data_IF_895733670188
#
_entry.id   IF_895733670188
#
_cell.length_a   1.000
_cell.length_b   1.000
_cell.length_c   1.000
_cell.angle_alpha   90.00
_cell.angle_beta   90.00
_cell.angle_gamma   90.00
#
_symmetry.space_group_name_H-M   'P 1'
#
loop_
_entity.id
_entity.type
_entity.pdbx_description
1 polymer ?
#
# COMPACT_ATOMS: atom_id res chain seq x y z
N UNK A 1 -53.61 15.10 20.89
CA UNK A 1 -53.88 14.87 19.71
C UNK A 1 -52.26 14.74 19.35
N UNK A 2 -51.98 13.31 18.65
CA UNK A 2 -50.58 13.23 18.67
C UNK A 2 -50.36 13.00 16.62
N UNK A 3 -49.49 14.03 16.32
CA UNK A 3 -49.48 13.48 14.34
C UNK A 3 -48.37 12.94 14.36
N UNK A 4 -48.81 11.74 13.48
CA UNK A 4 -47.36 10.80 13.22
C UNK A 4 -46.84 11.45 11.93
N UNK A 5 -45.59 11.47 11.95
CA UNK A 5 -45.15 12.07 11.10
C UNK A 5 -46.10 11.45 9.85
N UNK A 6 -45.39 11.65 8.57
CA UNK A 6 -46.21 11.22 6.98
C UNK A 6 -44.75 10.70 6.73
N UNK A 7 -45.05 9.55 5.88
CA UNK A 7 -44.23 8.33 5.69
C UNK A 7 -42.98 8.88 4.69
N UNK A 8 -43.23 9.89 3.54
CA UNK A 8 -42.72 10.64 3.06
C UNK A 8 -41.20 11.36 3.72
N UNK A 9 -41.43 12.19 5.03
CA UNK A 9 -40.59 12.81 5.56
C UNK A 9 -39.98 12.07 5.92
N UNK A 10 -39.89 10.29 6.76
CA UNK A 10 -39.57 9.72 7.65
C UNK A 10 -38.56 8.83 6.24
N UNK A 11 -38.52 9.27 5.05
CA UNK A 11 -37.40 8.02 4.23
C UNK A 11 -37.06 9.27 4.04
N UNK A 12 -36.99 10.21 3.60
CA UNK A 12 -36.07 11.58 3.35
C UNK A 12 -35.17 11.43 4.33
N UNK A 13 -35.76 11.76 5.85
CA UNK A 13 -34.82 12.10 6.84
C UNK A 13 -33.73 10.67 6.96
N UNK A 14 -34.01 9.40 6.50
CA UNK A 14 -33.40 8.14 6.48
C UNK A 14 -31.91 7.93 5.44
N UNK A 15 -32.76 8.97 4.32
CA UNK A 15 -31.75 9.03 2.95
C UNK A 15 -30.63 9.89 3.18
N UNK A 16 -31.01 11.30 4.00
CA UNK A 16 -30.26 11.98 4.17
C UNK A 16 -29.33 11.42 4.79
N UNK A 17 -29.44 10.87 6.70
CA UNK A 17 -28.83 10.06 7.07
C UNK A 17 -28.05 9.13 6.68
N UNK A 18 -28.68 8.46 5.89
CA UNK A 18 -28.00 7.50 5.01
C UNK A 18 -26.16 7.95 4.06
N UNK A 19 -26.53 9.11 3.55
CA UNK A 19 -25.67 10.34 2.46
C UNK A 19 -24.82 10.22 3.76
N UNK A 20 -25.26 11.34 5.03
CA UNK A 20 -24.16 11.66 5.55
C UNK A 20 -23.25 10.18 6.70
N UNK A 21 -23.78 9.59 6.48
CA UNK A 21 -22.98 7.70 7.42
C UNK A 21 -22.14 8.28 6.11
N UNK A 22 -22.64 7.75 5.03
CA UNK A 22 -21.44 8.01 3.41
C UNK A 22 -20.48 8.39 3.67
N UNK A 23 -20.63 9.83 3.91
CA UNK A 23 -19.79 10.74 3.84
C UNK A 23 -18.50 10.81 5.47
N UNK A 24 -18.94 10.55 5.86
CA UNK A 24 -18.12 10.18 7.33
C UNK A 24 -16.95 8.86 7.35
N UNK A 25 -17.87 7.32 6.88
CA UNK A 25 -16.95 6.63 5.91
C UNK A 25 -16.06 7.17 4.94
N UNK A 26 -16.27 7.64 3.88
CA UNK A 26 -15.48 8.38 2.88
C UNK A 26 -14.04 8.83 3.64
N UNK A 27 -14.63 10.20 4.46
CA UNK A 27 -13.32 10.95 5.01
C UNK A 27 -12.78 10.41 6.30
N UNK A 28 -13.13 9.04 6.56
CA UNK A 28 -12.25 8.30 7.72
C UNK A 28 -12.00 7.19 6.92
N UNK A 29 -11.36 6.62 5.71
CA UNK A 29 -10.71 5.85 4.78
C UNK A 29 -10.10 7.04 4.48
N UNK A 30 -10.29 7.97 3.31
CA UNK A 30 -9.53 8.93 2.98
C UNK A 30 -8.07 9.13 4.13
N UNK A 31 -9.05 10.03 4.95
CA UNK A 31 -7.73 10.51 6.19
C UNK A 31 -7.20 9.33 6.65
N UNK A 32 -7.38 8.61 6.53
CA UNK A 32 -6.40 6.55 7.14
C UNK A 32 -5.35 6.99 5.99
N UNK A 33 -6.22 6.67 4.86
CA UNK A 33 -4.91 6.60 3.86
C UNK A 33 -3.96 7.37 3.63
N UNK A 34 -4.27 8.47 3.56
CA UNK A 34 -3.23 9.57 3.89
C UNK A 34 -2.07 9.37 5.15
N UNK A 35 -2.86 9.57 5.63
CA UNK A 35 -1.94 8.57 7.34
C UNK A 35 -0.71 7.61 6.84
N UNK A 36 -1.39 6.99 6.40
CA UNK A 36 -0.63 5.55 6.13
C UNK A 36 0.30 5.57 4.86
N UNK A 37 -0.06 5.88 4.02
CA UNK A 37 0.62 5.90 3.10
C UNK A 37 2.09 6.09 2.70
N UNK A 38 2.65 6.93 3.76
CA UNK A 38 4.06 7.14 3.83
C UNK A 38 4.67 6.10 4.54
N UNK A 39 4.12 4.91 5.33
CA UNK A 39 5.10 3.87 5.76
C UNK A 39 4.53 2.96 4.53
N UNK A 40 4.41 2.85 3.35
CA UNK A 40 4.14 1.84 2.77
C UNK A 40 5.09 1.70 1.63
N UNK A 41 6.20 0.88 1.11
CA UNK A 41 6.80 1.26 0.05
C UNK A 41 6.63 -0.32 -0.65
N UNK A 42 7.38 0.15 -2.12
CA UNK A 42 7.50 -0.60 -2.92
C UNK A 42 8.75 -1.31 -2.90
N UNK A 43 8.80 -2.96 -3.13
CA UNK A 43 10.05 -3.35 -2.98
C UNK A 43 10.51 -4.15 -4.12
N UNK A 44 11.93 -4.02 -4.89
CA UNK A 44 12.55 -5.00 -5.96
C UNK A 44 13.67 -5.66 -5.47
N UNK A 45 13.71 -6.74 -5.05
CA UNK A 45 14.93 -7.67 -4.72
C UNK A 45 15.85 -7.26 -5.68
N UNK A 46 17.71 -7.24 -5.39
CA UNK A 46 18.73 -7.01 -5.96
C UNK A 46 19.18 -8.74 -5.96
N UNK A 47 19.38 -9.40 -6.98
CA UNK A 47 19.98 -10.70 -7.38
C UNK A 47 21.06 -9.88 -8.49
N UNK A 48 22.47 -10.68 -8.02
CA UNK A 48 22.96 -11.10 -9.05
C UNK A 48 23.14 -12.01 -10.21
N UNK A 49 22.95 -11.25 -11.23
CA UNK A 49 22.67 -12.15 -12.68
C UNK A 49 24.05 -12.35 -12.79
N UNK A 50 24.64 -13.52 -12.31
CA UNK A 50 25.99 -14.15 -12.73
C UNK A 50 26.12 -13.89 -14.34
N UNK A 51 27.49 -13.18 -14.90
CA UNK A 51 27.20 -12.59 -16.33
C UNK A 51 27.28 -14.38 -17.25
N UNK A 52 26.03 -14.65 -17.94
CA UNK A 52 26.64 -15.63 -19.41
C UNK A 52 25.75 -14.94 -20.36
N UNK A 53 26.65 -14.49 -21.33
CA UNK A 53 25.75 -14.35 -22.85
C UNK A 53 24.81 -13.80 -23.00
N UNK A 54 24.98 -12.85 -23.83
CA UNK A 54 24.10 -12.17 -25.20
C UNK A 54 23.29 -10.95 -24.51
N UNK A 55 23.00 -10.35 -25.77
CA UNK A 55 22.27 -9.16 -25.85
C UNK A 55 20.94 -9.36 -26.00
N UNK A 56 20.35 -9.38 -24.97
CA UNK A 56 18.70 -9.19 -24.79
C UNK A 56 18.74 -8.18 -23.67
N UNK A 57 18.45 -7.14 -24.05
CA UNK A 57 17.71 -5.97 -23.08
C UNK A 57 16.12 -6.47 -22.47
N UNK A 58 16.05 -7.71 -22.45
CA UNK A 58 14.97 -8.02 -21.50
C UNK A 58 15.10 -7.08 -20.63
N UNK A 59 13.99 -6.26 -20.49
CA UNK A 59 13.52 -5.74 -19.30
C UNK A 59 13.38 -6.83 -18.08
N UNK A 60 14.48 -6.72 -17.23
CA UNK A 60 14.29 -7.58 -16.13
C UNK A 60 12.79 -7.82 -15.77
N UNK A 61 11.98 -8.52 -15.79
CA UNK A 61 11.15 -9.52 -15.50
C UNK A 61 10.82 -9.35 -13.85
N UNK A 62 10.38 -8.34 -13.40
CA UNK A 62 10.99 -8.15 -12.01
C UNK A 62 10.31 -9.45 -11.11
N UNK A 63 10.78 -10.06 -10.85
CA UNK A 63 10.88 -11.41 -10.23
C UNK A 63 10.96 -11.08 -8.92
N UNK A 64 9.94 -10.36 -8.29
CA UNK A 64 10.06 -9.92 -7.17
C UNK A 64 9.46 -8.66 -7.03
N UNK A 65 8.21 -7.97 -7.70
CA UNK A 65 8.10 -6.52 -7.14
C UNK A 65 7.07 -7.12 -5.88
N UNK A 66 7.10 -6.42 -4.73
CA UNK A 66 5.89 -6.58 -4.02
C UNK A 66 5.78 -5.53 -2.98
N UNK A 67 5.37 -4.92 -1.84
CA UNK A 67 4.72 -4.23 -1.13
C UNK A 67 5.98 -4.55 0.07
N UNK A 68 5.84 -3.49 0.81
CA UNK A 68 6.40 -3.62 2.51
C UNK A 68 5.82 -2.67 3.01
N UNK A 69 5.80 -2.68 4.17
CA UNK A 69 5.77 -1.80 5.55
C UNK A 69 6.86 -1.38 6.65
N UNK A 70 7.38 -0.27 6.52
CA UNK A 70 8.24 0.79 7.34
C UNK A 70 7.32 0.40 8.92
N UNK A 71 8.20 -0.40 9.36
CA UNK A 71 7.66 -0.69 10.93
C UNK A 71 8.35 0.19 12.34
N UNK A 72 9.18 0.63 11.96
CA UNK A 72 9.82 1.17 12.87
C UNK A 72 11.09 2.58 12.26
N UNK A 73 11.01 3.71 13.39
CA UNK A 73 11.91 4.66 12.71
C UNK A 73 13.10 5.05 11.94
N UNK A 74 13.78 3.89 12.33
CA UNK A 74 14.93 3.96 12.34
C UNK A 74 15.16 2.64 10.47
N UNK A 75 14.31 2.83 10.00
CA UNK A 75 14.18 1.85 8.60
C UNK A 75 13.64 0.44 8.49
N UNK A 76 13.14 -0.05 9.39
CA UNK A 76 13.13 -1.63 9.53
C UNK A 76 11.82 -1.36 8.51
N UNK A 77 11.96 -2.50 7.70
CA UNK A 77 10.52 -2.84 6.25
C UNK A 77 10.52 -4.38 6.75
N UNK A 78 8.79 -4.74 6.73
CA UNK A 78 8.43 -5.87 6.74
C UNK A 78 7.70 -5.89 5.36
N UNK A 79 8.38 -7.71 4.62
CA UNK A 79 7.41 -7.78 3.63
C UNK A 79 7.22 -9.22 3.56
N UNK A 80 6.64 -10.26 2.65
CA UNK A 80 6.48 -11.39 2.55
C UNK A 80 7.91 -12.03 1.74
N UNK A 81 8.07 -13.18 2.51
CA UNK A 81 9.35 -13.99 2.09
C UNK A 81 9.67 -13.86 0.37
N UNK A 82 8.55 -14.79 -0.14
CA UNK A 82 8.42 -14.67 -1.50
C UNK A 82 8.30 -13.48 -1.96
N UNK A 83 8.30 -12.41 -1.78
CA UNK A 83 8.66 -10.90 -2.27
C UNK A 83 10.40 -10.86 -2.94
N UNK A 84 10.87 -11.25 -1.12
CA UNK A 84 12.84 -10.91 -1.41
C UNK A 84 13.26 -12.46 -1.71
N UNK A 85 12.35 -13.62 -1.85
CA UNK A 85 13.40 -14.56 -2.19
C UNK A 85 14.26 -14.92 -0.90
N UNK A 86 15.02 -16.56 -1.63
CA UNK A 86 16.06 -17.10 -0.33
C UNK A 86 17.02 -16.20 -1.09
N UNK A 87 17.46 -15.95 -2.06
CA UNK A 87 19.20 -15.50 -2.49
C UNK A 87 19.46 -14.18 -2.41
N UNK A 88 18.38 -13.35 -1.85
CA UNK A 88 18.51 -11.91 -2.08
C UNK A 88 19.01 -11.10 -1.16
N UNK A 89 20.23 -10.49 -1.05
CA UNK A 89 20.91 -10.21 0.44
C UNK A 89 21.01 -8.54 0.29
N UNK A 90 19.99 -8.01 -0.97
CA UNK A 90 19.89 -6.52 -1.35
C UNK A 90 18.37 -6.03 -1.73
N UNK A 91 17.29 -5.31 -1.59
CA UNK A 91 16.63 -4.65 -2.91
C UNK A 91 16.23 -3.26 -2.71
N UNK A 92 16.00 -2.83 -3.93
CA UNK A 92 15.58 -1.13 -4.25
C UNK A 92 14.15 -1.09 -3.38
N UNK A 93 14.13 -0.41 -2.87
CA UNK A 93 12.81 -0.01 -1.84
C UNK A 93 12.31 1.76 -2.50
N UNK A 94 11.43 1.70 -3.39
CA UNK A 94 10.83 2.50 -3.36
C UNK A 94 10.06 3.60 -2.25
N UNK A 95 9.72 4.84 -2.20
CA UNK A 95 9.25 5.14 -0.85
C UNK A 95 7.87 5.78 -2.04
N UNK A 96 6.52 6.47 -0.99
CA UNK A 96 5.54 6.94 -1.49
C UNK A 96 6.18 8.62 -2.62
N UNK A 97 7.09 8.92 -1.62
CA UNK A 97 7.31 10.36 -2.02
C UNK A 97 8.32 9.86 -3.74
N UNK A 98 8.41 8.57 -4.29
CA UNK A 98 9.28 7.86 -5.25
C UNK A 98 10.38 8.05 -5.39
N UNK A 99 11.17 8.72 -3.91
CA UNK A 99 12.61 8.67 -3.98
C UNK A 99 13.03 7.16 -3.84
N UNK A 100 14.24 6.49 -4.27
CA UNK A 100 14.40 5.24 -4.19
C UNK A 100 15.95 4.79 -2.66
N UNK A 101 15.92 3.99 -2.65
CA UNK A 101 16.99 3.77 -1.35
C UNK A 101 17.18 2.06 -1.78
N UNK A 102 18.27 1.42 -1.20
CA UNK A 102 18.90 0.09 -1.18
C UNK A 102 19.01 -0.35 0.07
N UNK A 103 18.18 -1.22 0.53
CA UNK A 103 17.61 -1.91 1.45
C UNK A 103 18.55 -3.49 1.84
N UNK A 104 18.95 -3.40 2.79
CA UNK A 104 20.28 -4.34 2.98
C UNK A 104 18.39 -5.72 3.52
N UNK A 105 18.92 -6.75 3.17
CA UNK A 105 17.98 -7.90 3.88
C UNK A 105 18.54 -8.69 4.89
N UNK A 106 17.84 -8.65 6.00
CA UNK A 106 18.67 -8.80 7.64
C UNK A 106 18.18 -9.92 8.32
N UNK A 107 16.82 -10.72 7.48
CA UNK A 107 16.20 -12.16 7.91
C UNK A 107 15.05 -12.25 6.89
#
# INVERSE_FOLDING_TARGET
>A
MFFSPSPAVSQTAKELRGLELLGDIEQAITSLAERVTPTVVNITPIREIAQGQGFQRRAPFAQGSGSGVIVREDGIIVTNNHVVGEDATEADVRLSDMSNMIAQVIG
#
